data_IF_451515737483
#
_entry.id   IF_451515737483
#
_cell.length_a   1.000
_cell.length_b   1.000
_cell.length_c   1.000
_cell.angle_alpha   90.00
_cell.angle_beta   90.00
_cell.angle_gamma   90.00
#
_symmetry.space_group_name_H-M   'P 1'
#
loop_
_entity.id
_entity.type
_entity.pdbx_description
1 polymer ?
#
# COMPACT_ATOMS: atom_id res chain seq x y z
N UNK A 1 -12.37 -4.44 -3.93
CA UNK A 1 -11.43 -4.02 -5.12
C UNK A 1 -11.41 -5.09 -5.44
N UNK A 2 -11.54 -4.91 -7.07
CA UNK A 2 -11.23 -6.03 -8.38
C UNK A 2 -9.63 -5.85 -8.92
N UNK A 3 -9.15 -6.47 -10.08
CA UNK A 3 -8.67 -6.78 -10.72
C UNK A 3 -7.72 -5.14 -11.15
N UNK A 4 -8.70 -4.16 -11.57
CA UNK A 4 -8.37 -3.08 -12.33
C UNK A 4 -7.62 -1.92 -10.90
N UNK A 5 -9.04 -1.94 -9.67
CA UNK A 5 -7.88 -1.55 -8.44
C UNK A 5 -6.82 -2.15 -7.91
N UNK A 6 -6.39 -3.14 -8.13
CA UNK A 6 -5.04 -3.74 -8.08
C UNK A 6 -3.86 -3.15 -9.16
N UNK A 7 -4.64 -2.80 -9.93
CA UNK A 7 -3.34 -2.43 -11.42
C UNK A 7 -3.31 -0.97 -11.09
N UNK A 8 -4.46 -0.12 -10.58
CA UNK A 8 -4.50 1.27 -10.27
C UNK A 8 -3.29 1.54 -9.50
N UNK A 9 -3.53 0.77 -8.30
CA UNK A 9 -2.26 0.55 -7.07
C UNK A 9 -0.83 0.60 -7.45
N UNK A 10 -0.66 -0.55 -8.53
CA UNK A 10 0.61 -1.02 -8.61
C UNK A 10 1.12 0.01 -9.70
N UNK A 11 0.44 0.84 -10.71
CA UNK A 11 0.76 1.34 -11.21
C UNK A 11 0.98 3.35 -10.77
N UNK A 12 0.14 3.40 -9.35
CA UNK A 12 0.23 4.16 -8.46
C UNK A 12 1.75 4.28 -7.77
N UNK A 13 2.21 2.45 -7.32
CA UNK A 13 3.71 2.78 -6.80
C UNK A 13 4.34 2.72 -7.53
N UNK A 14 4.38 2.84 -8.77
CA UNK A 14 5.60 2.55 -9.63
C UNK A 14 5.73 4.23 -10.43
N UNK A 15 4.69 4.93 -10.24
CA UNK A 15 4.83 6.22 -10.75
C UNK A 15 5.38 7.05 -9.09
N UNK A 16 5.12 7.27 -8.07
CA UNK A 16 5.72 7.90 -6.57
C UNK A 16 7.08 7.11 -6.91
N UNK A 17 7.76 6.00 -6.90
CA UNK A 17 8.26 5.00 -6.74
C UNK A 17 9.76 6.15 -7.66
N UNK A 18 8.98 6.52 -9.46
CA UNK A 18 10.03 7.10 -10.22
C UNK A 18 9.87 8.22 -9.68
N UNK A 19 9.32 9.27 -9.36
CA UNK A 19 9.45 10.70 -8.78
C UNK A 19 10.11 11.06 -7.19
N UNK A 20 10.77 9.59 -7.04
CA UNK A 20 11.31 9.56 -6.02
C UNK A 20 10.86 9.63 -4.34
N UNK A 21 9.58 9.62 -4.28
CA UNK A 21 8.59 9.46 -3.24
C UNK A 21 8.33 8.16 -2.76
N UNK A 22 7.34 7.96 -1.67
CA UNK A 22 7.26 6.62 -0.85
C UNK A 22 5.68 6.24 -0.84
N UNK A 23 5.17 5.29 -1.38
CA UNK A 23 3.78 5.19 -1.14
C UNK A 23 3.65 4.04 -0.11
N UNK A 24 2.54 4.31 0.96
CA UNK A 24 2.17 3.63 2.05
C UNK A 24 0.47 3.22 1.93
N UNK A 25 -0.02 2.38 2.28
CA UNK A 25 -1.32 1.71 2.36
C UNK A 25 -1.54 1.91 4.16
N UNK A 26 -2.50 2.46 4.95
CA UNK A 26 -3.25 2.12 5.95
C UNK A 26 -4.40 1.42 5.64
N UNK A 27 -4.87 1.22 7.02
CA UNK A 27 -6.46 0.51 7.66
C UNK A 27 -7.11 -0.06 6.27
N UNK A 28 -6.16 -1.13 5.88
CA UNK A 28 -6.75 -1.90 4.51
C UNK A 28 -7.57 -2.70 5.37
N UNK A 29 -9.02 -3.30 4.62
CA UNK A 29 -9.84 -3.79 5.34
C UNK A 29 -9.36 -5.72 5.15
N UNK A 30 -10.30 -6.77 6.02
CA UNK A 30 -9.64 -8.14 5.69
C UNK A 30 -9.61 -8.46 4.26
N UNK A 31 -10.62 -8.38 3.70
CA UNK A 31 -11.11 -8.83 2.20
C UNK A 31 -10.26 -7.69 1.47
N UNK A 32 -9.39 -6.77 1.43
CA UNK A 32 -8.50 -6.06 0.43
C UNK A 32 -7.26 -6.77 0.67
N UNK A 33 -6.91 -6.89 1.81
CA UNK A 33 -5.69 -7.69 2.36
C UNK A 33 -5.04 -8.73 2.02
N UNK A 34 -6.62 -9.88 2.15
CA UNK A 34 -6.49 -10.99 1.56
C UNK A 34 -6.64 -10.98 0.05
N UNK A 35 -6.85 -10.33 -0.66
CA UNK A 35 -6.45 -10.14 -2.31
C UNK A 35 -4.89 -9.79 -2.33
N UNK A 36 -5.06 -8.62 -1.33
CA UNK A 36 -2.72 -8.18 -1.43
C UNK A 36 -2.18 -9.64 -1.36
N UNK A 37 -2.45 -10.62 -0.01
CA UNK A 37 -1.78 -11.52 0.03
C UNK A 37 -1.67 -13.09 -0.74
N UNK A 38 -3.05 -12.91 -1.54
CA UNK A 38 -3.17 -14.25 -2.61
C UNK A 38 -2.36 -13.47 -3.87
N UNK A 39 -2.22 -12.22 -3.92
CA UNK A 39 -1.15 -11.77 -5.21
C UNK A 39 0.18 -11.63 -5.01
N UNK A 40 0.29 -11.91 -4.09
CA UNK A 40 1.95 -11.70 -3.46
C UNK A 40 2.47 -9.59 -3.58
N UNK A 41 1.51 -9.07 -3.15
CA UNK A 41 1.41 -7.20 -3.51
C UNK A 41 1.35 -7.14 -2.01
N UNK A 42 1.12 -7.71 -0.51
CA UNK A 42 1.53 -7.33 0.86
C UNK A 42 2.95 -7.37 0.60
N UNK A 43 3.97 -7.98 -0.12
CA UNK A 43 5.31 -7.97 0.18
C UNK A 43 5.42 -6.22 -0.44
N UNK A 44 4.92 -6.21 -1.60
CA UNK A 44 5.56 -5.06 -2.71
C UNK A 44 4.74 -3.25 -2.04
N UNK A 45 4.06 -3.43 -1.13
CA UNK A 45 3.54 -2.58 0.03
C UNK A 45 4.10 -2.44 1.17
N UNK A 46 4.51 -1.20 1.42
CA UNK A 46 4.41 -0.76 3.25
C UNK A 46 3.11 -0.78 3.70
N UNK A 47 2.19 -1.14 4.39
CA UNK A 47 1.11 -1.43 5.25
C UNK A 47 0.87 -1.37 6.38
N UNK A 48 0.49 0.12 6.77
CA UNK A 48 0.41 -0.15 8.34
C UNK A 48 -1.12 -0.33 8.67
N UNK A 49 -1.56 -1.08 10.33
CA UNK A 49 -2.68 -0.65 10.50
C UNK A 49 -3.60 0.26 10.82
N UNK A 50 -3.09 1.38 11.33
CA UNK A 50 -3.90 2.50 11.08
C UNK A 50 -3.08 3.64 10.62
N UNK A 51 -3.72 4.94 10.43
CA UNK A 51 -3.39 5.89 10.33
C UNK A 51 -2.16 7.10 10.89
N UNK A 52 -2.71 6.87 12.33
CA UNK A 52 -1.84 6.80 13.40
C UNK A 52 -0.68 6.07 13.33
N UNK A 53 -0.96 5.45 13.50
CA UNK A 53 0.63 4.21 13.23
C UNK A 53 2.02 4.69 12.23
N UNK A 54 1.05 4.96 10.57
CA UNK A 54 1.81 5.33 9.72
C UNK A 54 1.95 6.67 9.84
N UNK A 55 1.55 7.59 10.51
CA UNK A 55 2.08 9.07 11.10
C UNK A 55 3.22 9.04 11.80
N UNK A 56 3.08 8.14 13.05
CA UNK A 56 4.35 7.70 13.79
C UNK A 56 5.15 7.23 13.68
N UNK A 57 5.09 6.58 12.02
CA UNK A 57 6.59 5.83 11.31
C UNK A 57 7.03 6.93 10.34
N UNK A 58 6.29 7.43 9.83
CA UNK A 58 6.70 8.80 8.67
C UNK A 58 7.33 9.97 8.95
N UNK A 59 6.88 10.26 10.33
CA UNK A 59 7.42 11.39 10.94
C UNK A 59 9.40 11.22 11.11
N UNK A 60 9.94 9.31 10.84
CA UNK A 60 10.86 9.17 11.35
C UNK A 60 12.05 8.90 10.10
N UNK A 61 11.11 8.86 9.20
CA UNK A 61 11.99 8.26 7.94
C UNK A 61 12.16 8.97 6.51
#
# INVERSE_FOLDING_TARGET
MDSSGLGALVLSLKMVRAAGAKLFLCSVNEQIMMLLELTDMYKVFRIFESREELEKNIMNL
#
